data_IF_727024119881
#
_entry.id   IF_727024119881
#
_cell.length_a   1.000
_cell.length_b   1.000
_cell.length_c   1.000
_cell.angle_alpha   90.00
_cell.angle_beta   90.00
_cell.angle_gamma   90.00
#
_symmetry.space_group_name_H-M   'P 1'
#
loop_
_entity.id
_entity.type
_entity.pdbx_description
1 polymer ?
#
# COMPACT_ATOMS: atom_id res chain seq x y z
N UNK A 1 18.56 1.61 -10.37
CA UNK A 1 18.13 2.27 -9.04
C UNK A 1 17.05 3.02 -9.11
N UNK A 2 15.55 2.52 -9.03
CA UNK A 2 14.52 3.24 -8.52
C UNK A 2 14.37 4.72 -8.92
N UNK A 3 14.34 5.17 -9.35
CA UNK A 3 14.00 7.11 -9.35
C UNK A 3 12.56 6.94 -7.84
N UNK A 4 13.37 8.32 -6.80
CA UNK A 4 11.88 7.98 -5.54
C UNK A 4 11.51 8.67 -6.59
N UNK A 5 11.51 9.47 -7.07
CA UNK A 5 9.97 10.20 -7.46
C UNK A 5 9.15 9.01 -8.62
N UNK A 6 9.45 8.44 -8.81
CA UNK A 6 8.97 6.66 -9.54
C UNK A 6 8.72 5.96 -8.63
N UNK A 7 9.24 5.43 -7.37
CA UNK A 7 8.81 5.24 -6.04
C UNK A 7 7.31 5.48 -5.41
N UNK A 8 7.65 6.97 -5.08
CA UNK A 8 6.42 7.71 -4.59
C UNK A 8 4.80 8.17 -5.49
N UNK A 9 5.43 8.46 -6.75
CA UNK A 9 4.11 8.19 -7.85
C UNK A 9 3.26 6.80 -7.78
N UNK A 10 4.44 5.99 -7.43
CA UNK A 10 3.33 4.44 -8.06
C UNK A 10 3.20 3.72 -6.20
N UNK A 11 3.71 4.63 -5.51
CA UNK A 11 2.86 4.24 -4.22
C UNK A 11 1.77 3.12 -3.82
N UNK A 12 0.93 4.23 -4.46
CA UNK A 12 -0.67 4.31 -3.52
C UNK A 12 -1.59 2.91 -4.95
N UNK A 13 -0.98 2.63 -6.33
CA UNK A 13 -0.46 1.35 -6.82
C UNK A 13 -0.35 0.61 -6.36
N UNK A 14 1.24 0.53 -6.03
CA UNK A 14 1.33 -0.83 -5.38
C UNK A 14 1.19 -1.26 -3.90
N UNK A 15 0.50 -0.12 -3.30
CA UNK A 15 -0.33 -0.84 -2.04
C UNK A 15 -1.41 -1.46 -2.14
N UNK A 16 -2.31 -0.77 -3.08
CA UNK A 16 -3.68 -1.43 -3.50
C UNK A 16 -3.18 -2.72 -4.25
N UNK A 17 -2.44 -3.12 -4.86
CA UNK A 17 -1.77 -4.71 -5.50
C UNK A 17 -1.64 -5.44 -4.78
N UNK A 18 -1.05 -5.60 -3.65
CA UNK A 18 -0.24 -6.20 -2.31
C UNK A 18 -1.51 -6.52 -1.59
N UNK A 19 -2.25 -5.20 -1.13
CA UNK A 19 -3.66 -5.65 -0.49
C UNK A 19 -4.30 -6.56 -1.35
N UNK A 20 -4.81 -6.49 -2.72
CA UNK A 20 -5.89 -6.83 -3.03
C UNK A 20 -5.40 -8.78 -3.63
N UNK A 21 -4.11 -8.34 -3.61
CA UNK A 21 -3.28 -10.04 -3.78
C UNK A 21 -3.76 -10.52 -2.53
N UNK A 22 -3.08 -9.99 -1.25
CA UNK A 22 -3.21 -10.75 -0.13
C UNK A 22 -4.77 -10.78 0.51
N UNK A 23 -5.60 -9.69 0.11
CA UNK A 23 -7.01 -10.29 0.64
C UNK A 23 -8.17 -10.55 -0.20
N UNK A 24 -7.86 -11.16 -1.51
CA UNK A 24 -8.19 -11.76 -2.65
C UNK A 24 -9.09 -11.20 -3.13
N UNK A 25 -8.95 -9.74 -3.55
CA UNK A 25 -9.84 -8.68 -3.78
C UNK A 25 -9.70 -8.28 -5.42
N UNK A 26 -10.90 -8.36 -6.42
CA UNK A 26 -10.59 -7.09 -7.17
C UNK A 26 -10.14 -5.61 -6.87
N UNK A 27 -9.90 -5.44 -8.03
CA UNK A 27 -9.78 -3.58 -7.90
C UNK A 27 -11.05 -3.17 -7.55
N UNK A 28 -12.04 -2.94 -8.29
CA UNK A 28 -13.36 -2.46 -7.15
C UNK A 28 -13.82 -3.14 -6.14
N UNK A 29 -13.10 -4.14 -5.55
CA UNK A 29 -13.59 -4.39 -4.18
C UNK A 29 -12.77 -3.66 -3.50
N UNK A 30 -11.80 -3.55 -3.64
CA UNK A 30 -10.65 -2.28 -2.58
C UNK A 30 -11.49 -1.26 -2.66
N UNK A 31 -11.83 -0.62 -3.76
CA UNK A 31 -12.31 0.31 -3.36
C UNK A 31 -13.63 0.42 -2.64
N UNK A 32 -14.30 -0.01 -2.99
CA UNK A 32 -15.54 -0.76 -2.30
C UNK A 32 -14.89 -0.46 -0.70
N UNK A 33 -14.31 -1.35 -0.12
CA UNK A 33 -13.92 -1.06 0.90
C UNK A 33 -13.03 -0.40 1.49
N UNK A 34 -12.36 0.68 1.06
CA UNK A 34 -11.98 1.37 1.44
C UNK A 34 -12.91 2.99 1.67
N UNK A 35 -13.93 2.74 0.51
CA UNK A 35 -15.27 3.58 0.31
C UNK A 35 -15.70 4.35 2.14
N UNK A 36 -15.44 5.16 2.54
CA UNK A 36 -15.73 5.67 3.70
C UNK A 36 -17.50 5.86 4.01
N UNK A 37 -18.04 5.91 3.27
CA UNK A 37 -19.79 6.29 2.92
C UNK A 37 -20.30 5.25 2.66
N UNK A 38 -19.46 3.65 2.36
CA UNK A 38 -20.52 2.25 2.67
C UNK A 38 -20.05 1.92 4.08
N UNK A 39 -21.04 1.08 4.53
CA UNK A 39 -20.58 0.58 5.74
C UNK A 39 -19.48 -0.81 5.08
N UNK A 40 -18.75 -0.81 4.72
CA UNK A 40 -17.62 -2.06 4.43
C UNK A 40 -16.78 -1.86 5.32
N UNK A 41 -16.89 -2.06 6.86
CA UNK A 41 -15.78 -2.13 7.94
C UNK A 41 -14.83 -3.13 7.51
N UNK A 42 -13.85 -3.31 6.99
CA UNK A 42 -12.62 -4.24 6.79
C UNK A 42 -12.65 -4.72 8.68
N UNK A 43 -12.73 -6.20 8.43
CA UNK A 43 -12.06 -7.01 9.55
C UNK A 43 -11.22 -6.89 10.01
N UNK A 44 -10.86 -7.11 11.32
CA UNK A 44 -9.71 -7.15 12.05
C UNK A 44 -8.32 -7.77 11.61
N UNK A 45 -8.70 -8.83 10.65
CA UNK A 45 -7.96 -9.31 9.56
C UNK A 45 -6.97 -8.81 8.50
N UNK A 46 -8.45 -8.00 8.09
CA UNK A 46 -8.32 -7.26 6.55
C UNK A 46 -7.22 -6.04 6.70
N UNK A 47 -7.86 -5.43 8.47
CA UNK A 47 -7.04 -4.35 9.01
C UNK A 47 -5.41 -4.55 8.71
N UNK A 48 -5.55 -5.99 9.58
CA UNK A 48 -3.45 -6.04 9.92
C UNK A 48 -2.95 -6.03 8.68
N UNK A 49 -3.48 -6.61 7.41
CA UNK A 49 -3.09 -6.73 6.09
C UNK A 49 -2.58 -5.50 5.62
N UNK A 50 -3.82 -4.24 5.38
CA UNK A 50 -3.75 -3.11 5.28
C UNK A 50 -2.42 -2.28 5.70
N UNK A 51 -2.31 -2.59 7.19
CA UNK A 51 -1.26 -1.95 8.39
C UNK A 51 0.05 -2.68 7.29
N UNK A 52 0.05 -3.99 7.49
CA UNK A 52 1.46 -4.69 6.94
C UNK A 52 2.03 -4.00 5.59
N UNK A 53 1.39 -4.14 4.79
CA UNK A 53 1.21 -3.47 3.64
C UNK A 53 1.53 -2.02 3.24
N UNK A 54 1.21 -1.55 4.39
CA UNK A 54 1.71 0.03 4.52
C UNK A 54 3.36 0.29 5.20
N UNK A 55 3.16 -0.23 6.16
CA UNK A 55 4.80 -0.48 6.82
C UNK A 55 5.78 -0.73 5.55
N UNK A 56 5.07 -1.87 5.15
CA UNK A 56 6.66 -2.45 3.85
C UNK A 56 6.63 -1.48 2.96
N UNK A 57 5.68 -0.75 2.26
CA UNK A 57 5.70 0.51 1.66
C UNK A 57 6.32 1.82 2.31
N UNK A 58 6.02 2.16 3.66
CA UNK A 58 6.99 3.19 3.82
C UNK A 58 8.64 2.59 4.63
N UNK A 59 8.48 1.06 4.54
CA UNK A 59 10.03 0.66 4.79
C UNK A 59 10.86 1.01 3.80
N UNK A 60 10.25 0.32 2.52
CA UNK A 60 10.88 0.20 1.24
C UNK A 60 11.30 1.84 0.63
N UNK A 61 10.23 2.70 1.13
CA UNK A 61 10.57 4.49 0.54
C UNK A 61 11.73 5.25 1.24
N UNK A 62 11.90 5.06 2.79
CA UNK A 62 12.89 5.56 3.75
C UNK A 62 14.23 4.45 3.30
N UNK A 63 14.15 3.20 3.29
CA UNK A 63 15.14 2.67 2.30
C UNK A 63 16.22 3.19 0.97
N UNK A 64 14.78 3.64 0.19
CA UNK A 64 15.38 4.45 -1.16
C UNK A 64 15.77 5.80 -0.85
N UNK A 65 15.22 6.52 0.75
CA UNK A 65 15.68 8.10 0.88
C UNK A 65 17.21 7.96 1.16
N UNK A 66 17.54 7.00 2.31
CA UNK A 66 18.39 6.78 2.95
C UNK A 66 19.79 6.69 1.96
N UNK A 67 19.60 5.58 0.56
CA UNK A 67 20.43 5.10 -0.01
C UNK A 67 20.66 6.32 -0.67
N UNK A 68 19.51 7.42 -1.04
CA UNK A 68 20.27 8.73 -1.92
C UNK A 68 20.79 9.82 -1.27
N UNK A 69 20.51 10.05 0.18
CA UNK A 69 21.41 10.60 1.51
C UNK A 69 22.60 10.10 1.80
N UNK A 70 22.83 9.04 1.41
CA UNK A 70 24.80 8.60 1.92
C UNK A 70 25.27 8.41 0.51
N UNK A 71 24.90 8.85 -0.29
CA UNK A 71 25.51 9.43 -1.79
C UNK A 71 26.41 11.10 -2.20
#
# INVERSE_FOLDING_TARGET
>A
MKDIHQLFSNSGKSFREMVSIECGYSEATFYRKLSFFKKSKLSNAERAVFLEMAEHLVDEITDCINKHRNR
#
